data_IF_991880198825
#
_entry.id   IF_991880198825
#
_cell.length_a   1.000
_cell.length_b   1.000
_cell.length_c   1.000
_cell.angle_alpha   90.00
_cell.angle_beta   90.00
_cell.angle_gamma   90.00
#
_symmetry.space_group_name_H-M   'P 1'
#
loop_
_entity.id
_entity.type
_entity.pdbx_description
1 polymer ?
#
# COMPACT_ATOMS: atom_id res chain seq x y z
N UNK A 1 0.53 4.55 -2.28
CA UNK A 1 2.21 6.02 -2.67
C UNK A 1 3.16 5.46 -1.30
N UNK A 2 4.15 6.06 -1.66
CA UNK A 2 5.54 5.68 -0.98
C UNK A 2 6.29 7.05 -0.49
N UNK A 3 6.46 7.13 0.58
CA UNK A 3 7.09 8.56 1.67
C UNK A 3 8.36 8.02 1.98
N UNK A 4 9.15 9.12 2.51
CA UNK A 4 10.73 9.35 2.70
C UNK A 4 10.10 11.05 3.32
N UNK A 5 10.55 11.42 4.63
CA UNK A 5 10.27 12.57 5.59
C UNK A 5 9.34 13.78 4.51
N UNK A 6 8.13 13.19 4.54
CA UNK A 6 7.04 14.01 3.70
C UNK A 6 7.26 14.28 2.71
N UNK A 7 8.24 13.76 1.94
CA UNK A 7 8.40 13.67 0.45
C UNK A 7 7.86 12.59 0.08
N UNK A 8 7.29 12.09 -1.80
CA UNK A 8 7.28 11.75 -2.15
C UNK A 8 8.32 10.62 -2.72
N UNK A 9 8.52 9.35 -2.76
CA UNK A 9 9.95 8.86 -3.29
C UNK A 9 8.85 8.44 -4.33
N UNK A 10 9.52 8.08 -5.95
CA UNK A 10 9.08 8.02 -6.99
C UNK A 10 9.37 6.34 -6.99
N UNK A 11 8.32 5.63 -8.18
CA UNK A 11 8.67 4.35 -8.69
C UNK A 11 9.15 4.78 -10.28
N UNK A 12 9.79 3.61 -10.48
CA UNK A 12 9.51 3.18 -11.91
C UNK A 12 8.69 3.16 -12.73
N UNK A 13 8.17 3.99 -13.98
CA UNK A 13 6.86 3.59 -15.04
C UNK A 13 6.38 2.80 -15.15
N UNK A 14 7.14 1.68 -14.74
CA UNK A 14 6.40 0.45 -15.26
C UNK A 14 7.11 -0.90 -14.27
N UNK A 15 6.18 -1.79 -14.15
CA UNK A 15 6.64 -3.13 -13.43
C UNK A 15 8.51 -3.31 -14.15
N UNK A 16 9.23 -4.64 -13.47
CA UNK A 16 9.83 -4.84 -14.11
C UNK A 16 10.01 -6.57 -14.52
N UNK A 17 9.29 -6.69 -13.80
CA UNK A 17 8.60 -8.46 -13.56
C UNK A 17 7.05 -8.03 -13.71
N UNK A 18 5.74 -8.72 -14.10
CA UNK A 18 4.69 -8.98 -13.61
C UNK A 18 4.09 -10.41 -14.64
N UNK A 19 3.25 -10.96 -13.87
CA UNK A 19 2.47 -12.11 -14.15
C UNK A 19 0.98 -11.39 -13.49
N UNK A 20 0.40 -13.06 -13.92
CA UNK A 20 -1.44 -13.37 -13.60
C UNK A 20 -1.36 -14.37 -13.55
N UNK A 21 -1.58 -15.07 -12.50
CA UNK A 21 -1.79 -16.60 -12.46
C UNK A 21 -3.40 -16.77 -11.57
N UNK A 22 -4.13 -17.78 -11.66
CA UNK A 22 -5.45 -18.36 -10.94
C UNK A 22 -4.90 -19.50 -9.57
N UNK A 23 -5.50 -19.44 -8.80
CA UNK A 23 -5.62 -19.35 -7.44
C UNK A 23 -6.98 -19.78 -7.10
N UNK A 24 -8.03 -21.04 -7.14
CA UNK A 24 -9.00 -20.96 -7.47
C UNK A 24 -9.48 -20.35 -8.03
N UNK A 25 -10.65 -19.80 -7.50
CA UNK A 25 -11.60 -18.35 -8.23
C UNK A 25 -11.21 -17.36 -7.87
N UNK A 26 -9.64 -16.64 -7.32
CA UNK A 26 -8.95 -15.73 -7.62
C UNK A 26 -8.04 -15.31 -8.76
N UNK A 27 -8.01 -14.20 -9.33
CA UNK A 27 -6.92 -14.08 -10.25
C UNK A 27 -5.92 -13.31 -9.60
N UNK A 28 -4.58 -13.50 -9.43
CA UNK A 28 -3.83 -13.46 -8.74
C UNK A 28 -2.69 -12.80 -9.92
N UNK A 29 -2.55 -11.09 -9.51
CA UNK A 29 -1.48 -10.32 -10.15
C UNK A 29 -0.12 -10.30 -9.54
N UNK A 30 0.91 -10.53 -9.77
CA UNK A 30 2.37 -10.58 -9.04
C UNK A 30 3.04 -9.33 -9.77
N UNK A 31 3.74 -8.52 -9.54
CA UNK A 31 4.46 -7.68 -9.99
C UNK A 31 6.09 -6.93 -9.14
N UNK A 32 6.64 -6.73 -9.61
CA UNK A 32 8.14 -6.03 -8.91
C UNK A 32 7.97 -4.44 -9.57
N UNK A 33 7.74 -3.80 -8.75
CA UNK A 33 7.69 -2.27 -8.74
C UNK A 33 8.79 -1.59 -8.03
N UNK A 34 10.04 -1.29 -8.31
CA UNK A 34 11.47 -0.66 -7.94
C UNK A 34 11.15 0.73 -8.12
N UNK A 35 11.66 1.50 -6.75
CA UNK A 35 11.45 2.83 -6.87
C UNK A 35 12.79 3.09 -7.88
N UNK A 36 12.67 4.33 -8.38
CA UNK A 36 12.67 5.25 -9.47
C UNK A 36 14.54 5.50 -9.50
N UNK A 37 14.69 6.43 -7.76
CA UNK A 37 16.47 6.14 -7.75
C UNK A 37 16.19 5.84 -6.06
N UNK A 38 17.70 4.85 -5.66
CA UNK A 38 17.83 4.19 -4.79
C UNK A 38 17.61 5.59 -3.46
N UNK A 39 17.14 4.84 -2.31
CA UNK A 39 16.93 5.71 -1.18
C UNK A 39 18.13 5.21 0.00
N UNK A 40 18.28 6.09 0.84
CA UNK A 40 19.12 5.76 1.88
C UNK A 40 18.75 5.14 3.05
N UNK A 41 19.30 4.36 3.61
CA UNK A 41 18.77 3.07 4.80
C UNK A 41 18.67 3.78 6.29
N UNK A 42 19.86 3.90 6.16
CA UNK A 42 20.54 4.12 7.41
C UNK A 42 20.11 5.46 8.64
N UNK A 43 19.48 4.90 9.64
CA UNK A 43 18.81 5.71 10.97
C UNK A 43 17.68 6.46 10.01
N UNK A 44 16.83 6.04 8.61
CA UNK A 44 16.02 6.55 7.68
C UNK A 44 14.31 6.04 8.19
N UNK A 45 13.23 6.74 8.08
CA UNK A 45 11.92 6.08 8.19
C UNK A 45 11.04 6.30 7.00
N UNK A 46 10.80 5.29 6.45
CA UNK A 46 9.73 5.25 5.14
C UNK A 46 7.97 5.01 5.66
N UNK A 47 7.30 5.51 4.42
CA UNK A 47 5.85 4.82 4.99
C UNK A 47 5.48 4.55 3.63
N UNK A 48 4.64 3.64 3.35
CA UNK A 48 3.78 3.20 2.51
C UNK A 48 2.16 2.57 2.35
N UNK A 49 2.02 2.95 1.40
CA UNK A 49 0.35 2.33 1.61
C UNK A 49 -0.21 2.07 0.13
N UNK A 50 -1.07 1.27 -0.53
CA UNK A 50 -1.85 0.58 -1.29
C UNK A 50 -2.79 1.27 -1.46
N UNK A 51 -3.82 1.92 -2.31
CA UNK A 51 -4.89 2.06 -2.58
C UNK A 51 -5.29 2.56 -3.89
N UNK A 52 -6.60 2.40 -4.79
CA UNK A 52 -6.89 2.98 -5.81
C UNK A 52 -7.33 4.59 -5.43
N UNK A 53 -6.94 5.50 -6.18
CA UNK A 53 -7.50 7.04 -5.93
C UNK A 53 -9.09 7.27 -6.61
N UNK A 54 -9.26 6.42 -7.45
CA UNK A 54 -10.79 6.86 -8.26
C UNK A 54 -11.65 6.03 -7.55
N UNK A 55 -11.60 4.48 -7.00
CA UNK A 55 -12.19 3.58 -7.02
C UNK A 55 -12.23 3.13 -5.95
N UNK A 56 -13.45 3.08 -4.34
CA UNK A 56 -12.64 1.86 -3.39
C UNK A 56 -13.03 0.51 -3.57
N UNK A 57 -11.56 0.37 -3.30
CA UNK A 57 -11.19 -1.25 -3.69
C UNK A 57 -10.20 -1.83 -2.55
N UNK A 58 -11.13 -2.44 -1.67
CA UNK A 58 -10.24 -3.12 -0.04
C UNK A 58 -8.95 -3.74 -0.62
N UNK A 59 -8.01 -2.98 -0.60
CA UNK A 59 -6.69 -3.37 -0.84
C UNK A 59 -6.04 -3.63 1.13
N UNK A 60 -5.83 -4.58 0.91
CA UNK A 60 -5.15 -5.00 2.51
C UNK A 60 -4.26 -6.35 2.96
N UNK A 61 -3.70 -6.35 3.19
CA UNK A 61 -2.48 -7.90 3.90
C UNK A 61 -3.75 -8.30 4.71
N UNK A 62 -3.41 -9.59 4.57
CA UNK A 62 -4.11 -10.44 5.12
C UNK A 62 -3.80 -10.72 6.91
N UNK A 63 -2.33 -10.20 6.77
CA UNK A 63 -1.52 -10.90 8.23
C UNK A 63 -0.45 -9.82 8.29
N UNK A 64 -0.50 -9.06 9.13
CA UNK A 64 1.47 -8.21 9.43
C UNK A 64 2.69 -8.88 8.60
N UNK A 65 2.38 -10.00 8.58
CA UNK A 65 3.74 -11.23 8.62
C UNK A 65 3.95 -11.30 6.82
N UNK A 66 2.48 -10.90 5.60
CA UNK A 66 2.57 -10.68 4.55
C UNK A 66 3.15 -9.66 3.83
N UNK A 67 4.11 -8.48 4.53
CA UNK A 67 5.02 -7.53 4.44
C UNK A 67 6.28 -7.93 5.18
N UNK A 68 6.95 -8.63 4.20
CA UNK A 68 8.26 -9.12 4.06
C UNK A 68 9.53 -7.81 4.15
N UNK A 69 10.91 -8.08 4.49
CA UNK A 69 11.91 -7.80 4.45
C UNK A 69 13.13 -9.11 4.01
N UNK A 70 14.17 -8.72 2.93
CA UNK A 70 15.28 -9.64 2.82
C UNK A 70 15.85 -9.49 4.08
N UNK A 71 16.16 -10.68 4.78
CA UNK A 71 16.78 -11.40 5.46
C UNK A 71 17.78 -10.14 6.13
N UNK A 72 18.70 -9.63 4.77
CA UNK A 72 19.95 -9.15 5.44
C UNK A 72 19.30 -7.44 5.35
N UNK A 73 18.24 -6.85 5.52
CA UNK A 73 17.41 -5.72 6.05
C UNK A 73 16.59 -6.17 7.20
N UNK A 74 16.19 -7.42 7.65
CA UNK A 74 15.68 -7.39 9.12
C UNK A 74 16.68 -7.38 10.26
N UNK A 75 18.03 -7.20 9.72
CA UNK A 75 18.76 -6.65 11.49
C UNK A 75 19.17 -5.53 11.18
N UNK A 76 18.75 -4.58 10.26
CA UNK A 76 18.99 -3.22 10.73
C UNK A 76 18.15 -2.21 10.25
N UNK A 77 16.75 -2.80 9.68
CA UNK A 77 15.26 -2.05 9.85
C UNK A 77 14.27 -2.72 10.38
N UNK A 78 13.02 -2.37 11.05
CA UNK A 78 12.06 -3.28 11.20
C UNK A 78 10.97 -2.22 10.43
N UNK A 79 10.16 -3.51 10.24
CA UNK A 79 8.52 -2.89 9.55
C UNK A 79 7.26 -3.16 10.49
N UNK A 80 6.49 -2.17 10.06
CA UNK A 80 5.11 -2.79 11.30
C UNK A 80 4.22 -2.55 10.05
N UNK A 81 2.95 -3.10 9.86
CA UNK A 81 1.18 -2.76 9.46
C UNK A 81 0.63 -1.89 10.27
N UNK A 82 0.01 -0.75 9.70
CA UNK A 82 -1.20 -0.33 10.58
C UNK A 82 -2.43 -0.68 10.06
N UNK A 83 -3.18 -0.74 10.61
CA UNK A 83 -4.68 -1.16 10.09
C UNK A 83 -5.54 -0.11 10.51
N UNK A 84 -5.96 1.09 9.88
CA UNK A 84 -6.72 1.85 9.79
C UNK A 84 -8.09 2.00 10.43
N UNK A 85 -8.44 2.84 11.31
CA UNK A 85 -10.13 2.60 12.14
C UNK A 85 -10.79 3.70 11.31
N UNK A 86 -11.59 3.62 10.37
CA UNK A 86 -12.42 4.24 9.62
C UNK A 86 -13.64 4.28 10.72
N UNK A 87 -14.49 5.81 10.10
CA UNK A 87 -15.43 5.84 11.12
C UNK A 87 -16.80 5.16 10.70
N UNK A 88 -17.52 5.15 11.36
CA UNK A 88 -18.94 3.92 11.11
C UNK A 88 -19.46 5.41 10.10
N UNK A 89 -19.60 6.46 9.97
CA UNK A 89 -20.31 7.20 9.01
C UNK A 89 -19.50 6.83 7.52
N UNK A 90 -17.98 6.74 7.48
CA UNK A 90 -17.17 6.48 5.98
C UNK A 90 -17.52 5.03 5.75
N UNK A 91 -17.41 4.24 6.73
CA UNK A 91 -18.07 2.80 6.25
C UNK A 91 -19.67 2.75 6.38
N UNK A 92 -20.18 3.94 6.43
CA UNK A 92 -21.62 3.36 5.92
C UNK A 92 -21.63 4.04 3.95
N UNK A 93 -21.01 5.33 3.81
CA UNK A 93 -20.63 5.84 3.04
C UNK A 93 -19.92 4.95 2.13
N UNK A 94 -19.01 4.30 2.19
CA UNK A 94 -18.24 3.14 1.34
C UNK A 94 -19.43 1.83 0.63
N UNK A 95 -19.89 1.70 1.63
CA UNK A 95 -21.12 0.74 1.67
C UNK A 95 -22.51 1.02 0.31
N UNK A 96 -22.53 2.13 0.72
CA UNK A 96 -23.56 2.57 -0.03
C UNK A 96 -22.87 3.42 -1.45
N UNK A 97 -21.95 2.85 -2.03
CA UNK A 97 -21.60 3.19 -3.20
C UNK A 97 -21.83 2.03 -3.91
N UNK A 98 -23.03 1.98 -5.04
CA UNK A 98 -23.38 1.23 -6.23
C UNK A 98 -22.07 0.92 -7.02
N UNK A 99 -22.38 0.34 -7.53
CA UNK A 99 -20.79 -0.31 -9.03
C UNK A 99 -20.98 0.78 -10.09
N UNK A 100 -21.84 1.68 -10.06
CA UNK A 100 -22.03 2.95 -11.04
C UNK A 100 -21.19 4.52 -10.52
N UNK A 101 -21.08 4.44 -8.89
CA UNK A 101 -20.84 5.61 -8.58
C UNK A 101 -19.60 5.43 -8.06
N UNK A 102 -18.97 6.70 -8.49
CA UNK A 102 -17.23 6.76 -7.63
C UNK A 102 -17.18 7.96 -6.74
N UNK A 103 -16.71 7.54 -5.90
CA UNK A 103 -16.49 8.91 -4.59
C UNK A 103 -15.87 10.04 -5.85
N UNK A 104 -16.25 11.41 -4.86
CA UNK A 104 -15.75 12.44 -4.95
C UNK A 104 -14.10 12.31 -5.10
N UNK A 105 -12.98 12.28 -6.23
CA UNK A 105 -12.12 11.83 -6.39
C UNK A 105 -11.11 13.05 -5.05
N UNK A 106 -11.87 14.43 -4.57
CA UNK A 106 -10.68 14.82 -3.50
C UNK A 106 -11.44 14.08 -2.36
N UNK A 107 -12.06 13.12 -2.14
CA UNK A 107 -12.65 12.45 -1.34
C UNK A 107 -11.25 11.30 -0.25
N UNK A 108 -10.77 10.99 -1.30
CA UNK A 108 -9.76 10.01 -1.69
C UNK A 108 -9.97 8.76 -0.49
N UNK A 109 -10.89 8.77 -0.80
CA UNK A 109 -12.02 7.56 -0.05
C UNK A 109 -10.91 5.82 0.54
N UNK A 110 -10.49 5.79 -1.00
CA UNK A 110 -9.23 4.62 -0.35
C UNK A 110 -8.36 4.35 0.45
N UNK A 111 -7.84 5.40 0.54
CA UNK A 111 -6.73 5.75 1.42
C UNK A 111 -7.24 6.11 3.08
N UNK A 112 -8.27 6.68 3.19
CA UNK A 112 -8.75 6.04 4.47
C UNK A 112 -8.84 4.79 5.23
N UNK A 113 -9.01 4.06 4.53
CA UNK A 113 -8.75 2.36 4.71
C UNK A 113 -7.55 1.50 4.33
N UNK A 114 -6.86 2.29 3.29
CA UNK A 114 -5.73 2.17 3.24
C UNK A 114 -4.67 1.67 4.90
N UNK A 115 -4.19 0.26 4.73
CA UNK A 115 -3.31 -0.09 5.54
C UNK A 115 -1.89 0.71 5.09
N UNK A 116 -1.61 1.53 6.52
CA UNK A 116 0.00 1.92 6.16
C UNK A 116 1.36 1.00 6.69
N UNK A 117 2.16 0.63 6.18
CA UNK A 117 3.76 0.06 6.54
C UNK A 117 4.13 1.22 6.44
N UNK A 118 5.17 0.96 8.04
CA UNK A 118 6.38 1.91 8.47
C UNK A 118 7.29 0.91 8.16
N UNK A 119 8.54 1.39 7.19
CA UNK A 119 10.21 1.14 7.56
C UNK A 119 10.45 1.93 8.43
N UNK A 120 11.58 1.23 9.33
CA UNK A 120 12.65 1.93 10.43
C UNK A 120 13.81 1.01 10.12
N UNK A 121 14.79 1.74 9.88
CA UNK A 121 16.62 1.46 9.80
C UNK A 121 17.03 2.20 10.78
N UNK A 122 18.02 1.44 11.24
CA UNK A 122 18.78 1.88 12.56
C UNK A 122 20.08 2.19 11.48
#
# INVERSE_FOLDING_TARGET
EFWHNRQKVKFLKRPTEYGMTRDGHQAVLTFILPLAHPQPLAGQKYRFSTFDPTYYVDMHYAQDSDVQLPENLQKICKIAVHTPKPSEEMLNFAVSLDKEDAPPEDMELGKQFAQEVTLQCQ
#
